data_IF_118921678908
#
_entry.id   IF_118921678908
#
_cell.length_a   1.000
_cell.length_b   1.000
_cell.length_c   1.000
_cell.angle_alpha   90.00
_cell.angle_beta   90.00
_cell.angle_gamma   90.00
#
_symmetry.space_group_name_H-M   'P 1'
#
loop_
_entity.id
_entity.type
_entity.pdbx_description
1 polymer ?
#
# COMPACT_ATOMS: atom_id res chain seq x y z
N UNK A 1 21.05 31.87 -21.03
CA UNK A 1 19.85 30.97 -21.46
C UNK A 1 20.11 29.14 -21.13
N UNK A 2 19.39 29.05 -20.44
CA UNK A 2 19.04 27.88 -19.41
C UNK A 2 17.51 27.75 -19.23
N UNK A 3 17.08 26.38 -20.28
CA UNK A 3 16.10 25.66 -19.87
C UNK A 3 16.09 24.12 -20.58
N UNK A 4 15.17 23.31 -19.25
CA UNK A 4 15.14 21.67 -20.06
C UNK A 4 15.75 20.94 -19.55
N UNK A 5 16.07 20.88 -18.64
CA UNK A 5 15.90 19.37 -18.24
C UNK A 5 14.90 19.10 -16.73
N UNK A 6 14.69 17.87 -16.67
CA UNK A 6 13.06 17.03 -15.96
C UNK A 6 11.74 17.05 -16.29
N UNK A 7 12.15 15.93 -16.76
CA UNK A 7 10.63 14.97 -16.47
C UNK A 7 10.48 13.49 -16.59
N UNK A 8 10.90 13.28 -15.41
CA UNK A 8 10.57 12.16 -14.66
C UNK A 8 10.32 12.37 -13.27
N UNK A 9 9.19 12.64 -12.37
CA UNK A 9 8.77 12.83 -11.27
C UNK A 9 7.29 12.67 -10.97
N UNK A 10 6.45 11.40 -10.96
CA UNK A 10 5.17 11.26 -10.86
C UNK A 10 4.98 9.94 -11.06
N UNK A 11 4.83 9.58 -9.74
CA UNK A 11 4.28 8.59 -9.28
C UNK A 11 4.48 7.97 -7.86
N UNK A 12 5.51 9.35 -7.33
CA UNK A 12 5.87 8.46 -5.33
C UNK A 12 5.26 9.64 -4.61
N UNK A 13 4.46 10.78 -4.88
CA UNK A 13 4.14 11.83 -4.41
C UNK A 13 2.48 11.29 -3.70
N UNK A 14 2.62 9.52 -2.95
CA UNK A 14 1.21 9.45 -2.70
C UNK A 14 1.32 9.35 -1.18
N UNK A 15 2.37 8.71 -0.87
CA UNK A 15 2.47 8.63 0.48
C UNK A 15 2.83 9.24 1.62
N UNK A 16 3.39 10.60 1.37
CA UNK A 16 3.82 11.58 2.38
C UNK A 16 3.28 12.76 2.24
N UNK A 17 2.10 12.11 3.47
CA UNK A 17 1.22 13.09 4.25
C UNK A 17 0.63 12.41 6.13
N UNK A 18 1.59 12.18 6.21
CA UNK A 18 1.50 12.64 7.72
C UNK A 18 3.26 12.73 8.63
N UNK A 19 3.99 13.70 8.59
CA UNK A 19 4.78 14.57 9.36
C UNK A 19 5.30 15.70 9.71
N UNK A 20 4.83 17.00 10.80
CA UNK A 20 4.99 18.01 11.60
C UNK A 20 3.77 18.46 11.48
N UNK A 21 3.64 19.13 12.42
CA UNK A 21 4.42 20.22 13.48
C UNK A 21 3.58 20.52 14.69
N UNK A 22 3.79 20.46 15.68
CA UNK A 22 3.34 20.90 16.97
C UNK A 22 3.64 22.37 17.07
N UNK A 23 2.65 23.16 18.19
CA UNK A 23 2.82 24.49 18.58
C UNK A 23 1.67 25.02 19.32
N UNK A 24 2.07 25.61 20.40
CA UNK A 24 1.28 25.74 21.84
C UNK A 24 0.55 26.79 21.57
N UNK A 25 -0.80 27.02 21.94
CA UNK A 25 -1.15 28.43 22.76
C UNK A 25 -2.33 28.07 24.05
N UNK A 26 -1.72 28.59 25.10
CA UNK A 26 -2.40 28.56 26.25
C UNK A 26 -3.41 29.90 26.24
N UNK A 27 -4.62 29.94 26.72
CA UNK A 27 -5.36 30.88 27.13
C UNK A 27 -6.39 30.41 28.36
N UNK A 28 -6.41 31.12 29.60
CA UNK A 28 -7.34 30.64 30.52
C UNK A 28 -8.57 31.63 30.50
N UNK A 29 -9.71 31.30 30.74
CA UNK A 29 -10.78 32.00 31.58
C UNK A 29 -11.89 31.22 32.23
N UNK A 30 -12.26 31.38 33.37
CA UNK A 30 -12.81 30.06 34.68
C UNK A 30 -14.07 30.86 34.32
N UNK A 31 -15.60 30.46 35.39
CA UNK A 31 -15.76 29.50 35.16
C UNK A 31 -17.51 29.91 35.52
N UNK A 32 -18.28 28.72 34.99
CA UNK A 32 -20.02 29.17 35.19
C UNK A 32 -20.24 27.11 35.79
N UNK A 33 -20.93 28.00 36.87
CA UNK A 33 -21.41 26.52 37.73
C UNK A 33 -22.10 26.54 36.90
N UNK A 34 -22.99 24.84 36.42
CA UNK A 34 -23.62 23.87 35.92
C UNK A 34 -23.83 22.81 36.72
N UNK A 35 -24.82 22.11 36.88
CA UNK A 35 -24.88 20.91 37.92
C UNK A 35 -24.22 19.87 36.98
N UNK A 36 -23.87 18.86 38.04
CA UNK A 36 -22.80 17.87 37.99
C UNK A 36 -23.71 16.66 36.68
N UNK A 37 -23.39 17.00 35.56
CA UNK A 37 -23.75 15.66 34.57
C UNK A 37 -23.13 14.11 35.38
N UNK A 38 -24.62 13.55 34.90
CA UNK A 38 -24.05 12.50 35.76
C UNK A 38 -22.64 11.65 35.55
N UNK A 39 -21.84 10.76 36.44
CA UNK A 39 -20.42 10.55 36.25
C UNK A 39 -20.45 9.95 34.44
N UNK A 40 -19.17 9.96 33.91
CA UNK A 40 -19.14 9.18 32.79
C UNK A 40 -18.95 8.04 32.87
N UNK A 41 -19.75 6.76 32.29
CA UNK A 41 -19.69 5.37 32.65
C UNK A 41 -17.71 5.34 32.28
N UNK A 42 -17.49 4.72 33.21
CA UNK A 42 -16.30 4.30 33.49
C UNK A 42 -15.52 3.88 31.72
N UNK A 43 -14.54 4.79 30.96
CA UNK A 43 -13.96 4.53 30.23
C UNK A 43 -13.55 2.73 30.05
N UNK A 44 -14.26 1.97 29.57
CA UNK A 44 -13.69 0.86 29.34
C UNK A 44 -12.05 0.99 29.40
N UNK A 45 -10.93 0.15 30.29
CA UNK A 45 -9.66 0.36 29.85
C UNK A 45 -8.94 0.04 28.44
N UNK A 46 -8.67 0.38 28.02
CA UNK A 46 -8.02 0.37 26.62
C UNK A 46 -7.08 -0.74 27.02
N UNK A 47 -7.06 -1.83 26.33
CA UNK A 47 -6.74 -3.22 26.35
C UNK A 47 -5.07 -2.64 27.05
N UNK A 48 -4.86 -4.07 27.91
CA UNK A 48 -3.57 -3.81 28.56
C UNK A 48 -2.77 -3.48 27.20
N UNK A 49 -1.45 -2.29 27.67
CA UNK A 49 -0.17 -2.12 27.22
C UNK A 49 0.77 -3.45 27.00
N UNK A 50 1.06 -3.66 25.85
CA UNK A 50 1.95 -4.84 25.41
C UNK A 50 1.53 -5.87 25.06
N UNK A 51 0.49 -6.49 25.17
CA UNK A 51 -0.17 -7.95 24.35
C UNK A 51 -0.11 -7.81 22.71
N UNK A 52 1.09 -8.33 22.53
CA UNK A 52 0.90 -8.37 20.60
C UNK A 52 -0.04 -8.68 20.03
N UNK A 53 -0.33 -8.16 18.97
CA UNK A 53 -1.35 -8.18 18.14
C UNK A 53 -1.74 -10.23 17.75
N UNK A 54 -2.76 -10.30 17.24
CA UNK A 54 -3.49 -12.01 17.35
C UNK A 54 -2.09 -12.17 16.22
N UNK A 55 -1.97 -13.51 15.69
CA UNK A 55 -2.12 -13.73 14.39
C UNK A 55 -3.23 -13.62 13.54
N UNK A 56 -3.21 -13.54 12.33
CA UNK A 56 -3.94 -12.94 11.59
C UNK A 56 -4.10 -13.32 9.85
N UNK A 57 -5.00 -14.21 9.49
CA UNK A 57 -5.21 -13.98 7.82
C UNK A 57 -6.17 -13.61 7.56
N UNK A 58 -6.27 -12.95 6.64
CA UNK A 58 -6.90 -11.67 6.01
C UNK A 58 -7.16 -12.10 4.51
N UNK A 59 -8.18 -11.64 3.71
CA UNK A 59 -8.22 -10.84 2.51
C UNK A 59 -8.16 -9.51 2.52
N UNK A 60 -7.74 -8.61 1.43
CA UNK A 60 -7.37 -7.22 1.67
C UNK A 60 -8.54 -6.84 -0.05
N UNK A 61 -9.11 -6.20 0.09
CA UNK A 61 -9.91 -6.10 -1.17
C UNK A 61 -9.46 -4.03 -1.15
N UNK A 62 -8.71 -3.59 -2.22
CA UNK A 62 -8.44 -2.67 -2.13
C UNK A 62 -9.00 -1.72 -3.39
N UNK A 63 -10.28 -0.73 -3.11
CA UNK A 63 -10.32 0.28 -4.33
C UNK A 63 -9.69 1.30 -4.45
N UNK A 64 -9.54 2.01 -5.36
CA UNK A 64 -9.06 3.54 -5.03
C UNK A 64 -9.67 3.64 -6.60
N UNK A 65 -10.38 5.29 -6.59
CA UNK A 65 -10.80 5.48 -7.84
C UNK A 65 -9.88 7.41 -7.88
N UNK A 66 -9.15 7.86 -9.02
CA UNK A 66 -8.99 8.88 -9.23
C UNK A 66 -9.46 9.95 -10.76
N UNK A 67 -9.63 11.12 -10.87
CA UNK A 67 -10.08 11.72 -11.77
C UNK A 67 -9.27 12.36 -12.38
N UNK A 68 -8.55 12.70 -13.25
CA UNK A 68 -7.48 13.47 -14.05
C UNK A 68 -8.08 14.99 -14.81
N UNK A 69 -6.87 15.82 -14.63
CA UNK A 69 -7.23 17.12 -14.89
C UNK A 69 -8.16 17.08 -16.37
N UNK A 70 -7.87 15.78 -16.73
CA UNK A 70 -8.77 15.89 -18.36
C UNK A 70 -10.01 15.15 -18.76
N UNK A 71 -10.71 15.02 -17.29
CA UNK A 71 -11.82 14.52 -17.01
C UNK A 71 -12.21 12.87 -17.14
N UNK A 72 -10.53 12.46 -17.16
CA UNK A 72 -10.66 11.03 -16.77
C UNK A 72 -10.69 10.23 -15.82
N UNK A 73 -11.40 9.00 -15.51
CA UNK A 73 -11.57 8.22 -14.10
C UNK A 73 -10.84 7.18 -14.60
N UNK A 74 -10.06 6.78 -13.03
CA UNK A 74 -9.66 5.84 -13.60
C UNK A 74 -9.93 5.40 -11.92
N UNK A 75 -10.39 3.83 -12.29
CA UNK A 75 -11.01 2.61 -11.17
C UNK A 75 -10.01 1.63 -11.24
N UNK A 76 -9.50 1.38 -9.84
CA UNK A 76 -8.50 0.48 -9.68
C UNK A 76 -8.97 -0.49 -8.35
N UNK A 77 -9.53 -1.73 -8.71
CA UNK A 77 -9.96 -2.66 -7.70
C UNK A 77 -9.07 -4.10 -7.76
N UNK A 78 -8.28 -4.36 -7.06
CA UNK A 78 -7.65 -5.89 -6.81
C UNK A 78 -7.63 -6.28 -5.22
N UNK A 79 -7.54 -7.59 -5.21
CA UNK A 79 -7.26 -8.16 -3.74
C UNK A 79 -6.01 -9.02 -3.41
N UNK A 80 -6.03 -8.84 -2.06
CA UNK A 80 -4.05 -8.76 -1.40
C UNK A 80 -4.73 -10.22 -0.69
N UNK A 81 -4.01 -11.42 -0.35
CA UNK A 81 -4.43 -12.37 0.80
C UNK A 81 -3.34 -12.04 1.91
N UNK A 82 -3.59 -11.73 3.22
CA UNK A 82 -2.43 -10.99 4.18
C UNK A 82 -1.96 -12.13 5.14
N UNK A 83 -1.13 -12.42 5.56
CA UNK A 83 -1.13 -14.24 6.48
C UNK A 83 0.07 -12.67 7.63
N UNK A 84 0.02 -12.93 8.83
CA UNK A 84 -0.10 -12.26 10.07
C UNK A 84 0.62 -12.82 11.09
N UNK A 85 2.04 -13.62 11.14
CA UNK A 85 2.21 -14.09 12.67
C UNK A 85 3.76 -13.13 13.09
N UNK A 86 3.90 -13.85 14.03
CA UNK A 86 5.08 -13.37 15.00
C UNK A 86 6.19 -13.33 14.07
N UNK A 87 7.08 -11.91 14.06
CA UNK A 87 7.84 -11.64 13.19
C UNK A 87 7.72 -11.67 11.50
N UNK A 88 6.39 -12.31 11.30
CA UNK A 88 6.34 -12.38 9.58
C UNK A 88 5.01 -11.53 9.19
N UNK A 89 5.14 -11.08 7.97
CA UNK A 89 3.76 -10.55 7.47
C UNK A 89 4.54 -11.23 5.85
N UNK A 90 3.01 -11.44 5.42
CA UNK A 90 2.99 -11.83 3.95
C UNK A 90 1.80 -11.11 3.35
N UNK A 91 2.36 -10.69 2.25
CA UNK A 91 1.05 -10.21 1.65
C UNK A 91 1.12 -10.17 -0.13
N UNK A 92 -0.34 -11.47 -0.68
CA UNK A 92 0.51 -11.32 -2.15
C UNK A 92 -0.84 -11.06 -3.09
N UNK A 93 -1.12 -10.95 -3.97
CA UNK A 93 -1.59 -10.28 -4.95
C UNK A 93 -2.62 -11.93 -5.25
N UNK A 94 -3.76 -11.63 -5.00
CA UNK A 94 -5.02 -12.96 -5.39
C UNK A 94 -5.36 -12.40 -7.15
N UNK A 95 -5.01 -12.89 -7.66
CA UNK A 95 -5.49 -12.78 -9.23
C UNK A 95 -6.72 -13.15 -9.38
N UNK A 96 -7.46 -12.67 -10.28
CA UNK A 96 -9.35 -13.39 -10.20
C UNK A 96 -9.42 -14.44 -11.13
N UNK A 97 -10.17 -15.60 -10.56
CA UNK A 97 -10.56 -17.26 -10.90
C UNK A 97 -9.98 -17.04 -12.71
N UNK A 98 -8.93 -17.62 -13.41
CA UNK A 98 -9.32 -18.13 -14.34
C UNK A 98 -8.28 -16.50 -15.16
N UNK A 99 -7.27 -15.75 -14.54
CA UNK A 99 -6.53 -14.99 -15.03
C UNK A 99 -4.92 -16.12 -15.63
N UNK A 100 -4.91 -16.05 -16.70
CA UNK A 100 -3.68 -16.77 -17.21
C UNK A 100 -2.71 -15.62 -16.66
N UNK A 101 -1.70 -16.07 -15.56
CA UNK A 101 -0.30 -14.97 -15.80
C UNK A 101 0.44 -14.67 -16.83
N UNK A 102 0.21 -13.71 -17.42
CA UNK A 102 1.33 -13.43 -18.67
C UNK A 102 2.65 -13.63 -18.46
N UNK A 103 3.21 -14.70 -18.88
CA UNK A 103 4.69 -14.94 -18.78
C UNK A 103 5.24 -14.03 -19.79
N UNK A 104 5.94 -12.66 -18.84
CA UNK A 104 7.00 -11.99 -19.38
C UNK A 104 7.78 -12.78 -19.65
N UNK A 105 8.10 -13.19 -20.71
CA UNK A 105 8.87 -14.62 -21.61
C UNK A 105 8.85 -15.33 -22.53
N UNK A 106 8.42 -14.14 -24.06
CA UNK A 106 8.72 -14.14 -25.05
C UNK A 106 10.42 -13.91 -25.67
N UNK A 107 11.24 -14.95 -25.99
CA UNK A 107 12.38 -14.33 -26.93
C UNK A 107 11.96 -14.43 -27.96
N UNK A 108 11.75 -12.98 -28.71
CA UNK A 108 11.58 -13.27 -30.07
C UNK A 108 12.71 -12.63 -30.61
N UNK A 109 13.72 -13.73 -31.35
CA UNK A 109 14.77 -13.68 -31.52
C UNK A 109 14.20 -12.83 -33.57
N UNK A 110 15.03 -12.08 -33.93
CA UNK A 110 14.90 -11.49 -35.59
C UNK A 110 16.29 -11.59 -36.00
N UNK A 111 16.59 -13.03 -36.75
CA UNK A 111 17.53 -12.97 -37.77
C UNK A 111 17.28 -11.70 -38.76
N UNK A 112 18.64 -11.39 -39.04
CA UNK A 112 18.30 -10.11 -39.83
C UNK A 112 18.56 -10.35 -41.32
N UNK A 113 18.16 -9.94 -42.06
CA UNK A 113 17.91 -9.49 -43.51
C UNK A 113 17.62 -8.19 -44.11
N UNK A 114 19.02 -7.23 -44.49
CA UNK A 114 19.21 -6.42 -45.05
C UNK A 114 18.46 -6.40 -46.79
N UNK A 115 17.02 -5.14 -47.16
CA UNK A 115 17.19 -5.04 -48.39
C UNK A 115 16.14 -3.30 -48.72
N UNK A 116 17.00 -2.81 -48.87
CA UNK A 116 16.67 -1.30 -49.04
C UNK A 116 15.20 -1.07 -50.23
N UNK A 117 14.20 0.07 -50.06
CA UNK A 117 14.19 0.78 -50.90
C UNK A 117 12.94 2.12 -50.21
N UNK A 118 13.05 3.38 -50.34
CA UNK A 118 12.33 4.31 -49.50
C UNK A 118 11.90 5.24 -51.02
N UNK A 119 11.44 6.06 -51.27
CA UNK A 119 9.82 6.08 -51.01
C UNK A 119 8.84 6.85 -52.50
N UNK A 120 8.30 7.82 -52.39
CA UNK A 120 6.64 8.10 -51.22
C UNK A 120 5.27 7.89 -52.08
N UNK A 121 4.49 8.24 -50.91
CA UNK A 121 2.97 8.44 -51.39
C UNK A 121 2.12 9.34 -50.02
N UNK A 122 1.78 10.00 -50.00
CA UNK A 122 0.93 11.17 -49.23
C UNK A 122 -0.11 10.16 -48.06
N UNK A 123 -0.35 11.00 -46.95
CA UNK A 123 -1.79 11.19 -46.59
C UNK A 123 -2.38 9.93 -45.91
N UNK A 124 -2.48 10.01 -44.62
CA UNK A 124 -3.38 9.49 -44.14
C UNK A 124 -3.48 9.37 -42.31
N UNK A 125 -4.26 9.73 -41.86
CA UNK A 125 -4.67 9.73 -40.25
C UNK A 125 -4.34 8.86 -39.93
N UNK A 126 -3.42 7.78 -39.47
CA UNK A 126 -2.96 6.69 -38.68
C UNK A 126 -3.87 6.99 -36.80
N UNK A 127 -4.15 6.59 -36.28
CA UNK A 127 -4.43 6.66 -34.76
C UNK A 127 -3.04 6.66 -33.93
N UNK A 128 -2.70 7.07 -33.16
CA UNK A 128 -1.59 7.26 -32.43
C UNK A 128 -1.52 5.98 -31.51
N UNK A 129 -1.03 4.86 -32.20
CA UNK A 129 -0.90 3.45 -31.44
C UNK A 129 0.55 3.82 -29.93
N UNK A 130 0.04 3.54 -29.11
CA UNK A 130 1.16 3.59 -28.60
C UNK A 130 2.59 3.24 -28.64
N UNK A 131 3.63 4.05 -28.84
CA UNK A 131 5.35 3.59 -29.02
C UNK A 131 5.35 2.93 -27.93
N UNK A 132 5.60 1.79 -27.97
CA UNK A 132 6.09 0.94 -27.32
C UNK A 132 7.37 0.94 -27.46
N UNK A 133 8.13 1.51 -25.99
CA UNK A 133 9.92 1.65 -25.69
C UNK A 133 10.05 0.26 -26.64
N UNK A 134 10.74 0.47 -27.62
CA UNK A 134 12.03 -0.82 -28.09
C UNK A 134 13.54 -0.17 -27.28
N UNK A 135 12.89 -1.10 -26.35
CA UNK A 135 14.25 -1.07 -25.06
C UNK A 135 14.81 -2.72 -25.11
N UNK A 136 15.72 -3.19 -25.74
CA UNK A 136 15.64 -3.93 -25.57
C UNK A 136 15.93 -5.19 -24.26
N UNK A 137 15.13 -6.03 -23.79
CA UNK A 137 15.21 -7.19 -23.64
C UNK A 137 15.61 -6.81 -22.22
N UNK A 138 15.77 -6.56 -21.26
CA UNK A 138 16.03 -6.18 -19.79
C UNK A 138 15.22 -7.17 -18.96
N UNK A 139 14.94 -8.17 -18.32
CA UNK A 139 14.45 -8.77 -17.51
C UNK A 139 13.85 -7.79 -16.27
N UNK A 140 12.98 -7.12 -16.55
CA UNK A 140 12.15 -6.40 -15.14
C UNK A 140 11.90 -7.49 -14.18
N UNK A 141 11.47 -7.61 -12.93
CA UNK A 141 11.24 -8.11 -11.75
C UNK A 141 9.92 -7.41 -11.86
N UNK A 142 8.44 -8.01 -11.50
CA UNK A 142 7.15 -7.08 -11.51
C UNK A 142 6.94 -7.22 -9.85
N UNK A 143 7.74 -6.28 -9.42
CA UNK A 143 7.40 -6.12 -7.49
C UNK A 143 6.11 -5.73 -7.35
N UNK A 144 5.17 -5.47 -7.76
CA UNK A 144 3.73 -5.11 -8.07
C UNK A 144 3.13 -6.23 -7.67
N UNK A 145 3.36 -7.46 -8.90
CA UNK A 145 2.40 -8.65 -8.79
C UNK A 145 3.16 -9.80 -7.66
N UNK A 146 3.97 -9.52 -7.68
CA UNK A 146 5.18 -10.79 -6.53
C UNK A 146 4.74 -10.31 -5.28
N UNK A 147 4.81 -11.77 -4.41
CA UNK A 147 4.13 -11.53 -2.92
C UNK A 147 5.43 -11.23 -1.71
N UNK A 148 4.79 -9.94 -1.55
CA UNK A 148 5.88 -8.97 -0.40
C UNK A 148 5.87 -9.81 1.03
N UNK A 149 7.39 -10.27 1.69
CA UNK A 149 7.21 -10.80 3.37
C UNK A 149 8.03 -9.50 3.29
N UNK A 150 7.72 -9.63 4.57
CA UNK A 150 8.21 -8.39 5.57
C UNK A 150 8.67 -9.21 6.90
N UNK A 151 9.69 -9.49 7.13
CA UNK A 151 10.40 -10.25 8.32
C UNK A 151 10.67 -8.97 9.58
N UNK A 152 10.64 -9.27 10.79
CA UNK A 152 11.60 -8.44 12.22
C UNK A 152 11.65 -9.69 12.92
N UNK A 153 13.38 -9.23 12.75
CA UNK A 153 14.25 -10.01 13.98
C UNK A 153 14.67 -9.17 15.45
N UNK A 154 14.13 -8.93 16.01
CA UNK A 154 14.36 -8.23 16.93
C UNK A 154 14.92 -6.57 16.85
N UNK A 155 13.64 -6.14 15.60
CA UNK A 155 13.71 -5.02 15.33
C UNK A 155 14.73 -4.81 14.14
N UNK A 156 15.50 -6.07 13.48
CA UNK A 156 16.07 -6.07 12.48
C UNK A 156 14.94 -6.26 10.94
N UNK A 157 14.29 -5.52 10.44
CA UNK A 157 13.57 -5.23 9.36
C UNK A 157 14.29 -5.68 7.89
N UNK A 158 13.61 -6.82 7.46
CA UNK A 158 14.18 -7.40 6.18
C UNK A 158 12.52 -7.46 5.15
N UNK A 159 12.54 -7.49 4.06
CA UNK A 159 11.93 -7.45 3.07
C UNK A 159 12.26 -8.39 2.09
N UNK A 160 11.39 -9.46 1.31
CA UNK A 160 12.01 -9.99 0.04
C UNK A 160 10.42 -10.40 -0.77
N UNK A 161 10.98 -9.96 -1.83
CA UNK A 161 9.70 -10.61 -2.97
C UNK A 161 9.40 -11.53 -3.16
N UNK A 162 9.24 -12.57 -3.86
CA UNK A 162 8.49 -13.57 -3.99
C UNK A 162 7.87 -13.80 -5.08
N UNK A 163 8.50 -14.50 -6.08
CA UNK A 163 7.95 -15.14 -7.52
C UNK A 163 7.78 -16.40 -7.44
N UNK A 164 6.56 -16.77 -7.14
CA UNK A 164 6.12 -18.10 -6.75
C UNK A 164 5.89 -18.93 -8.45
N UNK A 165 6.03 -18.22 -9.37
CA UNK A 165 5.60 -18.86 -11.00
C UNK A 165 7.26 -19.09 -11.08
N UNK A 166 8.24 -18.41 -10.66
CA UNK A 166 9.63 -18.41 -11.23
C UNK A 166 10.14 -18.73 -10.55
N UNK A 167 9.74 -19.48 -8.85
CA UNK A 167 10.10 -20.29 -7.78
C UNK A 167 11.30 -19.46 -7.52
N UNK A 168 11.50 -17.98 -7.38
CA UNK A 168 12.36 -17.38 -7.09
C UNK A 168 11.85 -15.68 -6.07
N UNK A 169 12.72 -15.73 -5.35
CA UNK A 169 13.07 -14.74 -4.05
C UNK A 169 14.11 -13.85 -3.98
N UNK A 170 13.33 -12.53 -4.28
CA UNK A 170 14.37 -11.14 -4.15
C UNK A 170 14.40 -10.46 -3.16
N UNK A 171 15.60 -10.42 -2.27
CA UNK A 171 15.82 -9.52 -1.39
C UNK A 171 16.40 -8.13 -1.36
N UNK A 172 15.34 -7.22 -1.01
CA UNK A 172 15.74 -6.28 -1.11
C UNK A 172 16.93 -5.62 -0.21
N UNK A 173 17.42 -4.36 -0.46
CA UNK A 173 18.53 -3.82 0.79
C UNK A 173 17.22 -2.57 1.55
N UNK A 174 17.53 -2.21 2.89
CA UNK A 174 17.29 -1.15 3.26
C UNK A 174 17.14 0.04 2.43
N UNK A 175 18.46 0.63 1.93
CA UNK A 175 18.12 1.59 0.62
C UNK A 175 17.38 1.89 -0.32
N UNK A 176 16.59 0.53 -0.95
CA UNK A 176 15.90 0.17 -1.86
C UNK A 176 14.26 0.25 -1.13
N UNK A 177 14.21 0.02 -0.29
CA UNK A 177 12.70 0.09 0.17
C UNK A 177 11.73 1.12 -0.55
N UNK A 178 11.91 2.06 -0.38
CA UNK A 178 11.10 2.90 -1.39
C UNK A 178 10.76 3.23 -2.43
N UNK A 179 11.95 2.15 -3.41
CA UNK A 179 11.63 2.00 -4.55
C UNK A 179 11.33 1.25 -5.19
N UNK A 180 10.94 -0.09 -4.09
CA UNK A 180 10.33 -1.20 -4.57
C UNK A 180 8.79 -0.90 -3.94
N UNK A 181 8.19 0.29 -3.20
CA UNK A 181 6.92 0.03 -2.49
C UNK A 181 6.82 -0.10 -1.31
N UNK A 182 7.56 -0.60 -0.39
CA UNK A 182 8.38 -0.82 1.08
C UNK A 182 8.71 0.37 1.83
N UNK A 183 7.87 1.03 2.83
CA UNK A 183 8.13 2.44 3.81
C UNK A 183 9.22 1.73 4.80
N UNK A 184 9.71 0.58 5.25
CA UNK A 184 10.46 0.50 5.89
C UNK A 184 10.00 -0.03 7.25
N UNK A 185 8.31 -0.16 7.36
CA UNK A 185 8.04 0.10 8.67
C UNK A 185 7.27 -1.16 8.92
N UNK A 186 7.80 -2.16 9.89
CA UNK A 186 7.06 -2.72 10.82
C UNK A 186 5.81 -3.12 10.92
N UNK A 187 5.39 -1.23 11.46
CA UNK A 187 4.17 -1.37 12.33
C UNK A 187 3.03 -0.80 11.22
N UNK A 188 3.65 -0.48 10.66
CA UNK A 188 3.04 -0.07 9.00
C UNK A 188 2.21 -1.44 8.03
N UNK A 189 3.28 -2.46 8.26
CA UNK A 189 3.32 -4.36 7.65
C UNK A 189 2.49 -4.65 8.22
N UNK A 190 2.41 -4.72 9.46
CA UNK A 190 2.04 -5.66 10.94
C UNK A 190 0.57 -5.06 11.22
N UNK A 191 0.19 -3.84 11.24
CA UNK A 191 -0.90 -3.41 11.86
C UNK A 191 -1.94 -2.84 10.45
N UNK A 192 -1.00 -2.71 9.29
CA UNK A 192 -1.80 -1.36 8.19
C UNK A 192 -2.00 -0.31 8.80
N UNK A 193 -2.73 -0.35 9.84
CA UNK A 193 -2.99 1.30 10.85
C UNK A 193 -1.99 0.88 12.16
N UNK A 194 -1.47 1.63 12.29
CA UNK A 194 -0.35 1.55 13.81
C UNK A 194 -1.07 2.13 14.63
N UNK A 195 -1.14 1.17 15.82
CA UNK A 195 -2.28 1.75 17.07
C UNK A 195 -1.62 2.86 18.00
N UNK A 196 0.08 3.70 17.44
CA UNK A 196 0.26 4.56 17.65
C UNK A 196 -0.49 5.34 17.12
N UNK A 197 -0.88 5.72 15.52
CA UNK A 197 -1.67 6.87 15.10
C UNK A 197 -3.11 6.93 15.75
N UNK A 198 -3.59 5.66 15.61
CA UNK A 198 -4.83 5.67 16.87
C UNK A 198 -5.27 6.29 18.01
N UNK A 199 -3.95 6.22 18.99
CA UNK A 199 -3.65 6.53 19.90
C UNK A 199 -3.88 8.35 20.20
N UNK A 200 -3.44 9.19 19.30
CA UNK A 200 -3.39 10.28 18.66
C UNK A 200 -4.71 10.79 18.73
N UNK A 201 -5.81 9.74 18.02
CA UNK A 201 -6.95 9.56 17.11
C UNK A 201 -8.06 9.46 18.48
N UNK A 202 -7.82 9.07 19.35
CA UNK A 202 -8.47 8.88 20.42
C UNK A 202 -9.88 9.42 21.04
N UNK A 203 -9.24 10.70 21.56
CA UNK A 203 -10.39 11.67 21.87
C UNK A 203 -11.25 11.85 21.13
N UNK A 204 -11.14 11.42 19.17
CA UNK A 204 -12.12 12.05 18.58
C UNK A 204 -13.03 10.90 18.17
N UNK A 205 -12.96 9.83 18.49
CA UNK A 205 -12.98 8.64 18.23
C UNK A 205 -15.06 8.13 18.52
N UNK A 206 -15.44 7.40 18.08
CA UNK A 206 -16.85 6.82 17.76
C UNK A 206 -16.69 5.09 18.16
N UNK A 207 -17.83 4.96 18.55
CA UNK A 207 -18.33 3.43 18.77
C UNK A 207 -18.12 2.96 17.09
N UNK A 208 -17.76 1.89 17.12
CA UNK A 208 -18.48 1.64 15.47
C UNK A 208 -19.30 0.25 15.60
N UNK A 209 -19.98 -0.47 14.43
CA UNK A 209 -21.51 -0.96 14.64
C UNK A 209 -21.37 -2.74 14.96
N UNK A 210 -19.76 -3.05 15.04
CA UNK A 210 -19.93 -3.79 15.99
C UNK A 210 -19.18 -4.03 17.44
N UNK A 211 -19.31 -4.79 18.71
CA UNK A 211 -18.66 -5.00 19.76
C UNK A 211 -17.38 -5.12 19.27
N UNK A 212 -16.17 -4.22 19.97
CA UNK A 212 -15.12 -4.23 20.09
C UNK A 212 -14.34 -3.46 18.86
N UNK A 213 -15.03 -2.80 17.80
CA UNK A 213 -14.51 -1.97 16.91
C UNK A 213 -15.30 -0.21 17.02
N UNK A 214 -14.71 0.24 16.44
CA UNK A 214 -14.49 2.02 16.41
C UNK A 214 -13.67 2.60 15.26
N UNK A 215 -14.82 3.55 15.14
CA UNK A 215 -14.55 4.62 13.86
C UNK A 215 -13.05 5.73 14.66
N UNK A 216 -12.33 5.84 13.92
CA UNK A 216 -10.93 7.17 13.69
C UNK A 216 -11.32 8.08 12.57
N UNK A 217 -11.07 9.50 13.04
CA UNK A 217 -11.18 9.68 11.81
C UNK A 217 -10.05 11.45 11.50
N UNK A 218 -9.45 11.98 10.96
CA UNK A 218 -8.72 12.62 10.70
C UNK A 218 -9.01 13.42 9.47
N UNK A 219 -8.75 14.95 9.19
CA UNK A 219 -8.38 15.86 8.26
C UNK A 219 -7.12 15.50 7.66
N UNK A 220 -6.58 15.17 6.83
CA UNK A 220 -4.88 15.03 6.57
C UNK A 220 -4.71 15.65 5.12
N UNK A 221 -3.49 15.69 4.76
CA UNK A 221 -3.60 17.06 3.38
C UNK A 221 -2.89 18.33 4.22
N UNK A 222 -2.39 18.98 3.11
CA UNK A 222 -2.33 20.49 2.94
C UNK A 222 -3.86 21.42 2.67
N UNK A 223 -3.22 22.65 3.41
CA UNK A 223 -4.70 23.45 3.32
C UNK A 223 -5.50 23.61 2.09
N UNK A 224 -4.85 23.15 0.78
CA UNK A 224 -5.27 23.35 -0.45
C UNK A 224 -5.60 21.85 -1.13
N UNK A 225 -4.86 20.90 -0.13
CA UNK A 225 -5.27 19.10 -0.53
C UNK A 225 -5.80 19.07 0.31
N UNK A 226 -6.44 19.08 1.14
CA UNK A 226 -7.40 18.47 1.95
C UNK A 226 -8.42 17.21 1.65
N UNK A 227 -8.39 16.39 2.78
CA UNK A 227 -8.63 14.88 2.39
C UNK A 227 -9.36 14.38 3.83
N UNK A 228 -10.19 13.50 4.30
CA UNK A 228 -10.57 12.63 5.15
C UNK A 228 -10.00 11.18 5.30
N UNK A 229 -9.27 11.05 6.30
CA UNK A 229 -9.12 9.88 6.51
C UNK A 229 -9.97 9.07 7.63
N UNK A 230 -10.51 7.72 7.37
CA UNK A 230 -11.02 7.11 8.27
C UNK A 230 -10.85 5.99 8.33
N UNK A 231 -10.63 5.24 9.44
CA UNK A 231 -10.60 4.09 10.09
C UNK A 231 -11.53 3.34 10.78
N UNK A 232 -11.72 2.39 10.79
CA UNK A 232 -13.11 1.01 11.55
C UNK A 232 -12.09 0.22 11.83
N UNK A 233 -11.76 0.22 13.33
CA UNK A 233 -10.41 -0.10 13.94
C UNK A 233 -11.06 -1.81 14.55
N UNK A 234 -10.80 -2.90 14.59
CA UNK A 234 -11.37 -3.87 15.46
C UNK A 234 -10.43 -4.27 16.55
N UNK A 235 -10.73 -4.44 17.94
CA UNK A 235 -10.23 -4.58 19.15
C UNK A 235 -9.32 -5.45 19.32
N UNK A 236 -10.52 -6.75 18.75
CA UNK A 236 -10.12 -8.40 19.04
C UNK A 236 -8.98 -8.45 18.18
N UNK A 237 -8.73 -8.02 16.79
CA UNK A 237 -7.97 -8.56 15.95
C UNK A 237 -6.99 -7.52 15.84
N UNK A 238 -6.67 -6.47 16.16
CA UNK A 238 -5.83 -5.35 16.36
C UNK A 238 -5.33 -5.05 15.28
N UNK A 239 -6.27 -4.56 14.07
CA UNK A 239 -6.20 -4.07 12.94
C UNK A 239 -7.52 -3.61 11.90
N UNK A 240 -7.59 -3.00 11.18
CA UNK A 240 -8.50 -2.14 10.84
C UNK A 240 -9.14 -2.88 9.88
N UNK A 241 -10.46 -2.89 10.20
CA UNK A 241 -11.81 -3.74 9.27
C UNK A 241 -11.43 -2.90 7.87
N UNK A 242 -11.83 -1.20 7.88
CA UNK A 242 -11.90 -0.13 6.80
C UNK A 242 -10.63 1.30 7.19
N UNK A 243 -10.16 1.03 5.87
CA UNK A 243 -9.16 2.51 5.83
C UNK A 243 -9.97 3.27 4.59
N UNK A 244 -10.53 4.42 4.76
CA UNK A 244 -11.17 5.21 3.71
C UNK A 244 -10.06 6.53 4.22
N UNK A 245 -9.74 6.70 2.55
CA UNK A 245 -9.66 8.59 2.08
C UNK A 245 -10.25 8.82 0.86
N UNK A 246 -10.82 9.60 1.60
CA UNK A 246 -11.56 11.27 0.23
C UNK A 246 -10.79 12.24 0.20
N UNK A 247 -10.19 12.58 -0.71
CA UNK A 247 -10.06 14.07 -1.20
C UNK A 247 -11.30 14.96 -1.16
N UNK A 248 -11.28 16.21 -0.44
CA UNK A 248 -11.67 17.33 -0.42
C UNK A 248 -12.67 17.54 -1.67
N UNK A 249 -12.20 17.78 -2.73
CA UNK A 249 -12.88 17.43 -4.00
C UNK A 249 -13.34 16.61 -4.73
N UNK A 250 -13.50 15.58 -4.24
CA UNK A 250 -14.03 14.12 -4.68
C UNK A 250 -13.50 13.56 -5.95
N UNK A 251 -11.80 14.55 -6.08
CA UNK A 251 -11.38 13.72 -7.33
C UNK A 251 -10.40 12.54 -7.15
N UNK A 252 -10.17 12.61 -5.53
CA UNK A 252 -9.61 10.70 -5.21
C UNK A 252 -9.94 10.25 -3.77
N UNK A 253 -10.29 8.93 -4.27
CA UNK A 253 -10.39 7.90 -3.21
C UNK A 253 -9.87 6.70 -3.07
N UNK A 254 -9.42 6.05 -1.97
CA UNK A 254 -9.23 5.06 -1.64
C UNK A 254 -9.88 4.41 -0.76
N UNK A 255 -10.13 2.98 -0.83
CA UNK A 255 -10.64 2.41 0.36
C UNK A 255 -9.93 0.83 0.39
N UNK A 256 -9.75 0.55 1.59
CA UNK A 256 -9.00 -0.78 1.88
C UNK A 256 -10.11 -1.49 2.46
N UNK A 257 -10.57 -2.69 2.21
CA UNK A 257 -11.36 -3.87 3.39
C UNK A 257 -10.67 -4.95 3.66
N UNK A 258 -10.53 -4.93 4.69
CA UNK A 258 -10.36 -6.03 5.70
C UNK A 258 -11.05 -7.11 6.42
N UNK A 259 -10.96 -8.73 5.49
CA UNK A 259 -11.83 -9.72 5.80
C UNK A 259 -11.66 -10.78 6.32
N UNK A 260 -11.46 -11.06 7.41
CA UNK A 260 -10.74 -12.51 8.38
C UNK A 260 -11.04 -13.55 7.77
N UNK A 261 -9.74 -13.97 7.40
CA UNK A 261 -9.89 -15.61 6.51
C UNK A 261 -10.06 -16.67 7.59
N UNK A 262 -9.99 -18.02 7.45
CA UNK A 262 -9.12 -19.25 8.14
C UNK A 262 -8.05 -18.64 7.81
N UNK A 263 -7.75 -19.74 8.85
CA UNK A 263 -5.94 -20.05 8.83
C UNK A 263 -5.68 -21.34 8.30
N UNK A 264 -4.65 -20.23 7.33
CA UNK A 264 -3.36 -21.05 6.24
C UNK A 264 -2.88 -22.54 6.50
N UNK A 265 -2.95 -23.84 6.66
CA UNK A 265 -2.86 -24.91 7.26
C UNK A 265 -1.10 -24.92 7.38
N UNK A 266 -0.74 -24.43 6.14
CA UNK A 266 0.70 -24.01 5.95
C UNK A 266 1.23 -22.46 5.21
N UNK A 267 2.08 -21.68 6.18
CA UNK A 267 2.57 -20.87 6.33
C UNK A 267 3.40 -20.25 5.19
N UNK A 268 3.36 -19.62 4.51
CA UNK A 268 3.54 -19.60 2.44
C UNK A 268 5.31 -19.14 2.36
N UNK A 269 5.43 -18.97 3.36
CA UNK A 269 7.46 -18.71 3.47
C UNK A 269 8.04 -20.21 4.05
N UNK A 270 7.51 -21.30 4.59
CA UNK A 270 7.78 -22.13 4.76
C UNK A 270 8.56 -23.61 3.64
N UNK A 271 7.96 -22.67 2.51
CA UNK A 271 8.24 -22.77 1.11
C UNK A 271 9.73 -22.59 0.30
N UNK A 272 9.75 -21.44 0.74
CA UNK A 272 10.99 -20.36 0.31
C UNK A 272 12.42 -20.98 0.15
N UNK A 273 12.57 -22.25 1.11
CA UNK A 273 13.95 -22.50 0.90
C UNK A 273 14.43 -23.55 0.00
N UNK A 274 13.37 -23.63 -0.82
CA UNK A 274 13.51 -24.76 -2.07
C UNK A 274 13.13 -23.53 -3.75
N UNK A 275 13.38 -22.22 -3.19
CA UNK A 275 13.20 -21.02 -4.21
C UNK A 275 14.84 -20.37 -4.33
N UNK A 276 15.38 -20.00 -5.86
CA UNK A 276 16.37 -19.82 -5.87
C UNK A 276 16.10 -17.91 -5.66
N UNK A 277 17.33 -17.69 -4.59
CA UNK A 277 17.79 -16.13 -3.97
C UNK A 277 18.42 -15.34 -5.01
N UNK A 278 17.81 -14.11 -5.36
CA UNK A 278 18.31 -13.54 -5.98
C UNK A 278 18.67 -12.03 -5.13
N UNK A 279 19.69 -11.29 -5.82
CA UNK A 279 19.71 -9.65 -5.06
C UNK A 279 18.84 -8.69 -5.92
N UNK A 280 18.37 -7.58 -5.27
CA UNK A 280 17.64 -6.08 -6.07
C UNK A 280 18.45 -6.28 -7.22
N UNK A 281 19.87 -5.91 -7.21
CA UNK A 281 20.95 -5.44 -7.84
C UNK A 281 21.23 -6.38 -8.79
N UNK A 282 20.70 -7.70 -9.12
CA UNK A 282 20.82 -8.50 -10.47
C UNK A 282 19.16 -7.84 -11.36
N UNK A 283 18.35 -7.31 -10.57
CA UNK A 283 17.82 -6.42 -12.12
C UNK A 283 17.58 -5.14 -12.24
N UNK A 284 18.90 -4.89 -12.07
CA UNK A 284 19.02 -3.46 -12.18
C UNK A 284 19.89 -3.21 -13.67
N UNK A 285 20.36 -4.07 -14.17
CA UNK A 285 21.24 -4.79 -15.11
C UNK A 285 20.33 -4.52 -16.46
#
# INVERSE_FOLDING_TARGET
MAAMRTFAMKLDAVRRACAALGGAAVLAAAPALAAPPAPPAPLAPLAPDGGRAPDLDAVLLHESMTVSADGVTRTVTYRERMVRRDGHVWIERVPPSGAKRAHAGGAHAHEGLDAARTPPSRGGARPAAAAADAHAGHRHFDFDAAARHVTNDGGRIGVEYVDAAQRTVVAVPPAEYETTGFDGSWDNAFYITPPSQLKRLAAQSKPGPAPGTRWYEQTVGAPRAQGTNRVLWSDALQAPLVVEYRSADGHASRKLTLTPAPRANALPWRQLQSYTRKAYADYLD
#
